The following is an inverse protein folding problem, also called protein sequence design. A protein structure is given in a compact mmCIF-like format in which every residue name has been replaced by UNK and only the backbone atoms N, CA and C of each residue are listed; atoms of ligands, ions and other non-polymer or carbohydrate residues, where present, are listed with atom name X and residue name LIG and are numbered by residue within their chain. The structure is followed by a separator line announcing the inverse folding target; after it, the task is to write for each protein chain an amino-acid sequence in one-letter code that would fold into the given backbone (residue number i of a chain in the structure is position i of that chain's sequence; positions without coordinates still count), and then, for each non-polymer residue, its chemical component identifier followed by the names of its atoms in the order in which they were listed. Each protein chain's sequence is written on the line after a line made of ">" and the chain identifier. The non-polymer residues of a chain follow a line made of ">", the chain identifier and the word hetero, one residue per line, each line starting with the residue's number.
data_IF_910211642509
#
_entry.id   IF_910211642509
#
_cell.length_a   1.000
_cell.length_b   1.000
_cell.length_c   1.000
_cell.angle_alpha   90.00
_cell.angle_beta   90.00
_cell.angle_gamma   90.00
#
_symmetry.space_group_name_H-M   'P 1'
#
loop_
_entity.id
_entity.type
_entity.pdbx_description
1 polymer ?
#
# COMPACT_ATOMS: atom_id res chain seq x y z
N UNK A 1 10.85 12.44 39.12
CA UNK A 1 9.13 12.42 38.89
C UNK A 1 8.59 12.92 37.52
N UNK A 2 8.93 11.85 36.71
CA UNK A 2 8.31 11.87 35.19
C UNK A 2 7.24 12.11 34.92
N UNK A 3 7.00 12.98 33.99
CA UNK A 3 5.60 13.27 33.03
C UNK A 3 5.82 13.78 31.94
N UNK A 4 4.92 12.79 30.87
CA UNK A 4 4.50 11.70 29.66
C UNK A 4 5.03 13.18 28.60
N UNK A 5 5.76 12.16 27.53
CA UNK A 5 5.90 11.97 26.36
C UNK A 5 4.34 12.13 25.80
N UNK A 6 3.56 13.43 26.44
CA UNK A 6 2.53 13.65 25.48
C UNK A 6 2.58 13.88 24.02
N UNK A 7 2.69 12.94 23.18
CA UNK A 7 2.12 13.13 21.16
C UNK A 7 3.59 13.19 20.66
N UNK A 8 4.13 12.14 20.42
CA UNK A 8 4.51 12.34 18.82
C UNK A 8 3.53 12.46 18.07
N UNK A 9 3.08 13.78 17.40
CA UNK A 9 2.35 13.89 16.32
C UNK A 9 3.55 13.38 15.23
N UNK A 10 3.12 12.39 14.89
CA UNK A 10 3.84 11.86 13.91
C UNK A 10 3.37 13.10 12.32
N UNK A 11 4.38 13.30 12.08
CA UNK A 11 4.49 14.52 10.92
C UNK A 11 3.71 13.91 9.84
N UNK A 12 2.60 14.31 9.51
CA UNK A 12 1.84 13.52 8.57
C UNK A 12 1.80 15.06 7.43
N UNK A 13 2.80 14.14 6.53
CA UNK A 13 3.05 15.22 5.36
C UNK A 13 1.82 15.30 4.96
N UNK A 14 1.13 16.31 4.10
CA UNK A 14 -0.17 16.62 3.65
C UNK A 14 0.16 15.63 2.41
N UNK A 15 -1.04 14.85 2.64
CA UNK A 15 -1.06 13.66 1.24
C UNK A 15 -2.35 14.30 0.38
N UNK A 16 -2.25 14.17 -0.73
CA UNK A 16 -3.37 14.50 -2.25
C UNK A 16 -3.74 13.46 -1.57
N UNK A 17 -5.02 13.60 -2.04
CA UNK A 17 -6.54 12.69 -2.68
C UNK A 17 -5.86 11.48 -2.48
N UNK A 18 -5.12 10.74 -3.53
CA UNK A 18 -4.59 9.21 -3.94
C UNK A 18 -3.35 9.03 -2.99
N UNK A 19 -2.77 9.56 -2.23
CA UNK A 19 -2.17 9.44 -0.68
C UNK A 19 -3.02 9.07 0.48
N UNK A 20 -4.38 9.67 0.61
CA UNK A 20 -5.45 9.29 1.94
C UNK A 20 -5.95 8.21 1.58
N UNK A 21 -6.19 8.10 0.27
CA UNK A 21 -7.00 7.01 0.07
C UNK A 21 -6.24 5.28 0.20
N UNK A 22 -5.02 5.83 -0.13
CA UNK A 22 -3.98 4.81 0.41
C UNK A 22 -3.60 4.13 1.62
N UNK A 23 -3.58 5.60 2.73
CA UNK A 23 -3.76 5.30 4.13
C UNK A 23 -4.97 4.72 4.88
N UNK A 24 -6.14 4.61 4.30
CA UNK A 24 -7.26 4.24 4.39
C UNK A 24 -7.08 2.95 4.36
N UNK A 25 -6.59 2.55 3.19
CA UNK A 25 -6.67 1.09 2.47
C UNK A 25 -5.43 0.31 3.65
N UNK A 26 -4.41 1.15 4.01
CA UNK A 26 -3.27 0.50 4.83
C UNK A 26 -3.74 0.15 6.25
N UNK A 27 -4.67 1.01 6.55
CA UNK A 27 -5.19 0.43 8.00
C UNK A 27 -6.56 -0.85 7.98
N UNK A 28 -6.81 -1.41 6.77
CA UNK A 28 -7.67 -2.22 6.63
C UNK A 28 -7.19 -3.64 6.31
N UNK A 29 -6.60 -4.42 7.41
CA UNK A 29 -5.99 -5.80 7.72
C UNK A 29 -6.39 -6.84 6.33
N UNK A 30 -7.33 -6.62 6.13
CA UNK A 30 -7.57 -7.47 5.17
C UNK A 30 -6.92 -6.85 3.69
N UNK A 31 -6.80 -5.68 3.29
CA UNK A 31 -6.08 -4.80 2.14
C UNK A 31 -4.55 -5.38 2.74
N UNK A 32 -3.89 -5.33 3.82
CA UNK A 32 -2.63 -5.27 3.93
C UNK A 32 -2.67 -7.24 3.59
N UNK A 33 -2.81 -7.84 4.44
CA UNK A 33 -3.12 -9.55 4.13
C UNK A 33 -3.01 -9.53 2.55
N UNK A 34 -3.76 -8.84 1.80
CA UNK A 34 -3.88 -9.36 0.26
C UNK A 34 -2.53 -8.66 -0.14
N UNK A 35 -2.34 -7.54 -0.09
CA UNK A 35 -1.03 -6.66 -0.68
C UNK A 35 0.21 -7.65 -0.17
N UNK A 36 0.39 -8.21 1.02
CA UNK A 36 1.30 -8.53 1.48
C UNK A 36 1.92 -9.80 0.32
N UNK A 37 0.86 -10.89 0.31
CA UNK A 37 0.65 -11.91 -0.22
C UNK A 37 1.29 -11.76 -2.08
N UNK A 38 0.93 -10.69 -2.35
CA UNK A 38 0.98 -10.14 -4.40
C UNK A 38 2.45 -9.87 -3.99
N UNK A 39 2.92 -8.41 -3.47
CA UNK A 39 4.00 -7.97 -3.31
C UNK A 39 5.45 -8.65 -2.40
N UNK A 40 5.04 -9.13 -1.54
CA UNK A 40 6.13 -9.68 -0.77
C UNK A 40 6.07 -11.49 -0.56
N UNK A 41 5.26 -11.71 -1.18
CA UNK A 41 4.84 -13.61 -0.66
C UNK A 41 5.48 -14.33 -1.68
N UNK A 42 5.33 -15.43 -2.50
CA UNK A 42 5.34 -16.44 -3.38
C UNK A 42 4.95 -15.85 -4.77
N UNK A 43 3.43 -15.07 -4.60
CA UNK A 43 2.77 -14.37 -6.32
C UNK A 43 3.69 -13.13 -5.99
N UNK A 44 4.96 -12.90 -5.73
CA UNK A 44 5.61 -11.66 -6.56
C UNK A 44 5.93 -11.21 -7.74
N UNK A 45 5.80 -12.38 -8.42
CA UNK A 45 5.96 -11.99 -10.18
C UNK A 45 4.85 -12.09 -11.06
N UNK A 46 3.53 -12.62 -9.75
CA UNK A 46 2.77 -12.99 -10.54
C UNK A 46 1.33 -11.34 -10.96
N UNK A 47 1.56 -11.28 -12.08
CA UNK A 47 1.31 -9.98 -12.84
C UNK A 47 -0.49 -10.34 -12.87
N UNK A 48 -1.15 -11.19 -13.09
CA UNK A 48 -2.36 -12.03 -12.51
C UNK A 48 -3.47 -11.94 -11.57
N UNK A 49 -2.70 -12.28 -10.52
CA UNK A 49 -2.82 -12.22 -8.91
C UNK A 49 -2.90 -10.47 -8.42
N UNK A 50 -1.79 -10.12 -8.59
CA UNK A 50 -1.28 -8.23 -8.40
C UNK A 50 -2.83 -8.14 -8.94
N UNK A 51 -3.20 -8.14 -10.41
CA UNK A 51 -4.62 -7.36 -11.35
C UNK A 51 -5.77 -7.89 -10.21
N UNK A 52 -5.56 -8.89 -9.75
CA UNK A 52 -7.15 -9.71 -8.95
C UNK A 52 -6.91 -8.56 -7.75
N UNK A 53 -5.85 -8.29 -6.97
CA UNK A 53 -6.13 -7.76 -5.59
C UNK A 53 -6.08 -5.96 -6.01
N UNK A 54 -5.63 -5.62 -6.94
CA UNK A 54 -6.03 -4.41 -7.84
C UNK A 54 -7.47 -3.66 -7.75
N UNK A 55 -8.28 -4.89 -8.75
CA UNK A 55 -9.60 -4.48 -8.92
C UNK A 55 -10.58 -4.79 -7.56
N UNK A 56 -10.24 -5.48 -6.77
CA UNK A 56 -10.42 -5.82 -5.31
C UNK A 56 -10.70 -4.39 -4.84
N UNK A 57 -9.83 -3.99 -4.50
CA UNK A 57 -9.66 -2.65 -3.88
C UNK A 57 -9.46 -1.01 -4.42
N UNK A 58 -9.92 -1.59 -5.84
CA UNK A 58 -10.31 -0.18 -7.03
C UNK A 58 -8.76 0.35 -6.77
N UNK A 59 -7.34 -0.58 -6.99
CA UNK A 59 -6.24 0.50 -7.34
C UNK A 59 -6.05 0.09 -8.70
N UNK A 60 -5.12 0.48 -9.34
CA UNK A 60 -4.24 0.22 -10.59
C UNK A 60 -2.78 0.27 -10.39
N UNK A 61 -2.09 -1.57 -10.53
CA UNK A 61 -0.59 -1.05 -10.18
C UNK A 61 0.15 -1.08 -11.71
N UNK A 62 1.43 -0.43 -11.75
CA UNK A 62 1.87 -0.31 -12.75
C UNK A 62 2.21 -1.83 -13.38
N UNK A 63 1.71 -2.60 -14.06
CA UNK A 63 1.82 -4.28 -14.61
C UNK A 63 3.20 -4.09 -15.38
N UNK A 64 3.89 -2.77 -16.19
CA UNK A 64 4.91 -3.13 -17.28
C UNK A 64 5.91 -1.66 -16.98
N UNK A 65 6.42 -1.36 -15.71
CA UNK A 65 7.31 -0.51 -15.83
C UNK A 65 9.29 -0.93 -16.48
N UNK A 66 9.31 -2.60 -16.73
CA UNK A 66 10.37 -2.87 -17.43
C UNK A 66 10.39 -2.77 -18.81
N UNK A 67 9.07 -2.29 -18.99
CA UNK A 67 9.25 -2.64 -20.71
C UNK A 67 9.71 -0.98 -21.15
N UNK A 68 9.96 0.21 -20.38
CA UNK A 68 10.38 1.48 -20.75
C UNK A 68 11.36 1.29 -20.09
N UNK A 69 12.18 0.19 -20.16
CA UNK A 69 13.79 0.70 -19.75
C UNK A 69 14.95 -0.23 -20.79
N UNK A 70 14.25 -0.04 -21.80
CA UNK A 70 15.01 -1.04 -22.88
C UNK A 70 16.12 0.16 -23.98
#
# INVERSE_FOLDING_TARGET
>A
MADMTGSQITQRAPLDFPGFAQEFLRRNPAYSQDHDRVMSGARRGDAAAREVVARRWGLCFPLLADCLRA
#
